data_IF_767880870175
#
_entry.id   IF_767880870175
#
_cell.length_a   1.000
_cell.length_b   1.000
_cell.length_c   1.000
_cell.angle_alpha   90.00
_cell.angle_beta   90.00
_cell.angle_gamma   90.00
#
_symmetry.space_group_name_H-M   'P 1'
#
loop_
_entity.id
_entity.type
_entity.pdbx_description
1 polymer ?
#
# COMPACT_ATOMS: atom_id res chain seq x y z
N UNK A 1 2.98 -26.38 -0.71
CA UNK A 1 3.46 -24.91 0.29
C UNK A 1 3.90 -25.56 1.57
N UNK A 2 3.06 -26.05 2.43
CA UNK A 2 3.48 -25.88 3.83
C UNK A 2 4.71 -26.94 3.73
N UNK A 3 4.65 -28.02 3.13
CA UNK A 3 5.96 -28.98 3.14
C UNK A 3 7.33 -28.18 2.49
N UNK A 4 7.43 -26.99 2.23
CA UNK A 4 8.69 -26.53 1.74
C UNK A 4 8.92 -25.14 2.95
N UNK A 5 7.89 -24.70 3.10
CA UNK A 5 8.42 -24.24 4.59
C UNK A 5 8.76 -24.63 5.85
N UNK A 6 8.13 -25.92 5.96
CA UNK A 6 8.66 -27.01 6.76
C UNK A 6 10.21 -27.18 6.50
N UNK A 7 10.69 -27.06 5.80
CA UNK A 7 11.79 -27.90 4.92
C UNK A 7 13.00 -26.70 4.93
N UNK A 8 12.65 -25.17 4.99
CA UNK A 8 13.16 -24.35 4.83
C UNK A 8 13.05 -23.59 6.75
N UNK A 9 12.40 -23.91 7.47
CA UNK A 9 12.61 -23.81 8.72
C UNK A 9 13.28 -24.37 9.65
N UNK A 10 14.06 -25.58 9.25
CA UNK A 10 15.13 -26.49 9.99
C UNK A 10 16.23 -25.61 9.61
N UNK A 11 16.70 -25.13 8.77
CA UNK A 11 17.90 -24.11 8.38
C UNK A 11 17.75 -22.50 8.99
N UNK A 12 16.87 -21.91 8.99
CA UNK A 12 16.66 -20.45 9.56
C UNK A 12 16.53 -20.34 11.30
N UNK A 13 16.76 -21.71 11.66
CA UNK A 13 16.76 -21.75 13.50
C UNK A 13 18.66 -22.32 13.65
N UNK A 14 19.56 -22.53 12.02
CA UNK A 14 20.66 -22.59 12.81
C UNK A 14 21.53 -21.24 13.01
N UNK A 15 22.30 -21.16 13.92
CA UNK A 15 23.05 -20.24 14.58
C UNK A 15 23.85 -19.34 13.75
N UNK A 16 24.77 -20.32 12.46
CA UNK A 16 25.57 -19.75 11.52
C UNK A 16 24.51 -18.58 10.45
N UNK A 17 23.30 -19.16 10.27
CA UNK A 17 22.71 -17.91 9.63
C UNK A 17 22.48 -16.60 10.37
N UNK A 18 22.10 -16.71 11.68
CA UNK A 18 21.50 -15.57 12.84
C UNK A 18 22.95 -15.01 12.74
N UNK A 19 24.30 -15.26 12.56
CA UNK A 19 25.48 -14.86 12.64
C UNK A 19 25.95 -14.19 11.21
N UNK A 20 25.52 -15.09 9.99
CA UNK A 20 25.53 -13.90 8.82
C UNK A 20 24.83 -13.13 8.74
N UNK A 21 23.49 -12.31 9.74
CA UNK A 21 22.87 -11.80 9.39
C UNK A 21 23.53 -10.60 10.44
N UNK A 22 24.06 -10.91 11.90
CA UNK A 22 24.49 -10.13 12.34
C UNK A 22 26.17 -9.87 12.01
N UNK A 23 27.05 -10.43 11.10
CA UNK A 23 28.22 -9.88 10.62
C UNK A 23 27.76 -9.37 9.35
N UNK A 24 26.97 -9.17 8.80
CA UNK A 24 26.83 -8.26 7.51
C UNK A 24 26.22 -7.16 7.68
N UNK A 25 27.31 -6.16 7.53
CA UNK A 25 27.46 -4.73 7.54
C UNK A 25 25.77 -4.62 6.47
N UNK A 26 25.04 -5.44 6.35
CA UNK A 26 23.84 -5.12 5.56
C UNK A 26 22.96 -4.58 6.32
N UNK A 27 22.57 -3.40 5.95
CA UNK A 27 20.62 -2.72 6.05
C UNK A 27 19.79 -3.58 5.79
N UNK A 28 19.14 -4.62 6.28
CA UNK A 28 18.38 -5.30 5.57
C UNK A 28 17.31 -4.96 5.25
N UNK A 29 16.92 -3.86 5.78
CA UNK A 29 15.88 -3.12 5.91
C UNK A 29 15.65 -2.49 4.48
N UNK A 30 16.73 -1.45 4.62
CA UNK A 30 16.85 -0.93 3.43
C UNK A 30 17.20 -1.63 1.94
N UNK A 31 17.91 -2.58 1.69
CA UNK A 31 17.63 -3.73 1.00
C UNK A 31 16.51 -4.37 1.05
N UNK A 32 15.20 -5.11 1.69
CA UNK A 32 13.99 -5.07 1.89
C UNK A 32 12.91 -4.01 0.73
N UNK A 33 13.26 -2.93 1.27
CA UNK A 33 12.61 -1.47 0.57
C UNK A 33 12.88 -1.57 -0.55
N UNK A 34 14.35 -1.84 -1.30
CA UNK A 34 14.77 -1.66 -2.45
C UNK A 34 14.52 -3.24 -3.24
N UNK A 35 14.40 -4.09 -2.52
CA UNK A 35 13.58 -5.41 -3.30
C UNK A 35 12.35 -5.23 -3.60
N UNK A 36 11.25 -5.10 -2.62
CA UNK A 36 10.09 -4.37 -3.23
C UNK A 36 10.01 -3.15 -4.11
N UNK A 37 10.66 -1.93 -4.25
CA UNK A 37 10.71 -0.94 -5.45
C UNK A 37 11.50 -1.67 -6.63
N UNK A 38 11.83 -2.65 -6.73
CA UNK A 38 12.24 -3.74 -7.60
C UNK A 38 11.16 -4.20 -8.44
N UNK A 39 10.82 -5.24 -7.71
CA UNK A 39 9.45 -5.94 -7.86
C UNK A 39 8.34 -5.44 -8.75
N UNK A 40 7.69 -4.03 -7.74
CA UNK A 40 6.94 -3.17 -8.16
C UNK A 40 7.27 -3.07 -9.98
N UNK A 41 8.54 -2.40 -10.10
CA UNK A 41 8.89 -1.71 -11.68
C UNK A 41 9.17 -2.84 -12.43
N UNK A 42 9.44 -4.13 -11.96
CA UNK A 42 9.85 -5.74 -12.86
C UNK A 42 8.77 -6.47 -13.12
N UNK A 43 7.85 -6.28 -12.31
CA UNK A 43 6.55 -7.49 -12.43
C UNK A 43 5.97 -6.58 -13.79
N UNK A 44 5.67 -7.87 -15.05
CA UNK A 44 4.84 -8.65 -15.81
C UNK A 44 3.51 -8.40 -15.76
N UNK A 45 3.13 -8.65 -14.69
CA UNK A 45 2.55 -9.13 -14.37
C UNK A 45 0.96 -7.65 -14.43
N UNK A 46 1.30 -6.00 -14.15
CA UNK A 46 1.03 -4.99 -14.30
C UNK A 46 2.31 -4.18 -14.38
N UNK A 47 2.06 -2.61 -14.94
CA UNK A 47 2.24 -1.80 -15.49
C UNK A 47 2.17 -0.46 -14.43
N UNK A 48 2.83 -0.78 -13.26
CA UNK A 48 3.27 0.28 -12.16
C UNK A 48 3.94 1.04 -12.24
N UNK A 49 3.72 2.33 -12.67
CA UNK A 49 5.17 3.26 -12.86
C UNK A 49 5.52 3.96 -12.23
N UNK A 50 6.46 4.83 -11.71
CA UNK A 50 6.79 6.24 -10.86
C UNK A 50 6.68 5.96 -9.60
N UNK A 51 7.15 4.58 -9.32
CA UNK A 51 7.26 4.51 -7.71
C UNK A 51 8.87 4.61 -7.34
N UNK A 52 9.58 5.01 -8.34
CA UNK A 52 11.11 5.24 -7.93
C UNK A 52 11.18 6.78 -7.49
N UNK A 53 10.06 7.51 -7.90
CA UNK A 53 10.05 9.01 -7.76
C UNK A 53 9.96 9.35 -6.31
N UNK A 54 9.33 8.46 -5.60
CA UNK A 54 9.54 8.19 -4.35
C UNK A 54 10.66 8.13 -3.51
N UNK A 55 11.12 8.99 -2.88
CA UNK A 55 12.38 8.99 -2.36
C UNK A 55 12.70 8.37 -0.68
N UNK A 56 11.73 8.38 -0.31
CA UNK A 56 11.45 7.67 0.91
C UNK A 56 10.98 6.25 1.02
N UNK A 57 11.34 5.25 1.72
CA UNK A 57 10.68 4.09 1.74
C UNK A 57 10.91 3.33 3.49
N UNK A 58 9.98 3.16 3.84
CA UNK A 58 9.68 2.57 5.45
C UNK A 58 8.99 1.27 5.30
N UNK A 59 9.85 0.12 6.02
CA UNK A 59 9.20 -1.18 6.21
C UNK A 59 8.14 -0.71 7.12
N UNK A 60 7.02 -1.39 7.04
CA UNK A 60 5.70 -1.38 8.09
C UNK A 60 5.41 -3.12 8.15
N UNK A 61 4.32 -3.53 9.42
CA UNK A 61 3.99 -5.04 9.48
C UNK A 61 2.91 -4.85 8.50
N UNK A 62 3.11 -5.24 7.11
CA UNK A 62 2.33 -4.57 6.28
C UNK A 62 1.28 -3.48 6.12
N UNK A 63 0.23 -3.54 5.17
CA UNK A 63 -0.19 -2.21 4.81
C UNK A 63 -1.30 -1.97 5.88
N UNK A 64 -2.04 -2.78 6.91
CA UNK A 64 -2.82 -2.19 8.10
C UNK A 64 -1.99 -1.41 8.62
N UNK A 65 -0.91 -1.85 8.81
CA UNK A 65 -0.29 -0.89 10.04
C UNK A 65 -0.40 0.58 9.96
N UNK A 66 -0.03 0.72 7.94
CA UNK A 66 0.16 1.83 7.34
C UNK A 66 -1.30 2.72 7.43
N UNK A 67 -2.07 1.79 7.15
CA UNK A 67 -3.63 2.31 7.09
C UNK A 67 -4.10 2.94 9.05
N UNK A 68 -3.87 2.39 9.90
CA UNK A 68 -3.88 2.28 11.26
C UNK A 68 -3.09 3.80 11.63
N UNK A 69 -1.86 3.84 10.85
CA UNK A 69 -1.10 5.27 10.59
C UNK A 69 -1.46 6.65 10.29
N UNK A 70 -2.30 6.27 9.35
CA UNK A 70 -2.70 7.09 8.14
C UNK A 70 -4.37 7.59 9.03
N UNK A 71 -5.12 6.47 9.60
CA UNK A 71 -5.98 7.07 10.32
C UNK A 71 -5.34 7.99 11.57
N UNK A 72 -5.02 8.08 12.14
CA UNK A 72 -4.14 8.72 13.30
C UNK A 72 -4.06 9.90 12.80
N UNK A 73 -3.08 10.17 11.42
CA UNK A 73 -2.74 11.57 10.75
C UNK A 73 -4.13 12.20 10.79
N UNK A 74 -5.09 11.49 9.70
CA UNK A 74 -6.47 12.34 9.86
C UNK A 74 -7.03 12.43 10.79
N UNK A 75 -6.88 12.14 11.88
CA UNK A 75 -7.46 12.57 13.23
C UNK A 75 -6.53 13.93 13.93
N UNK A 76 -5.45 13.53 13.81
CA UNK A 76 -4.95 14.94 14.39
C UNK A 76 -4.75 16.39 13.69
N UNK A 77 -5.13 15.92 12.30
CA UNK A 77 -4.94 17.23 11.33
C UNK A 77 -6.60 17.34 10.93
N UNK A 78 -7.25 16.81 11.63
CA UNK A 78 -8.81 16.97 11.62
C UNK A 78 -9.29 16.72 10.17
N UNK A 79 -8.80 15.75 9.62
CA UNK A 79 -9.05 15.21 7.96
C UNK A 79 -9.79 14.27 8.06
N UNK A 80 -11.28 14.64 6.40
CA UNK A 80 -12.39 13.27 6.24
C UNK A 80 -11.55 12.56 5.55
N UNK A 81 -11.89 11.32 5.67
CA UNK A 81 -11.49 10.37 5.09
C UNK A 81 -12.09 10.04 3.86
N UNK A 82 -11.79 9.84 2.69
CA UNK A 82 -12.38 10.05 1.20
C UNK A 82 -12.11 8.38 0.59
N UNK A 83 -12.97 7.79 0.52
CA UNK A 83 -13.08 6.21 -0.04
C UNK A 83 -14.00 6.01 -1.55
N UNK A 84 -13.65 5.70 -2.36
CA UNK A 84 -14.79 4.98 -3.26
C UNK A 84 -15.66 3.35 -2.66
N UNK A 85 -17.03 3.54 -3.60
CA UNK A 85 -17.93 2.87 -2.93
C UNK A 85 -17.41 1.25 -3.69
N UNK A 86 -17.11 0.25 -2.41
CA UNK A 86 -16.99 -1.22 -2.64
C UNK A 86 -15.16 -0.87 -2.23
N UNK A 87 -14.56 0.03 -1.46
CA UNK A 87 -13.21 0.05 -0.71
C UNK A 87 -13.10 -1.56 0.33
N UNK A 88 -12.22 -1.76 0.63
CA UNK A 88 -11.97 -3.04 1.66
C UNK A 88 -12.24 -2.59 2.62
N UNK A 89 -13.33 -3.40 3.55
CA UNK A 89 -14.34 -2.59 4.63
C UNK A 89 -13.38 -2.39 5.73
N UNK A 90 -12.03 -3.28 6.11
CA UNK A 90 -11.12 -2.40 7.29
C UNK A 90 -10.92 -0.99 6.62
N UNK A 91 -10.50 -0.71 5.58
CA UNK A 91 -10.13 0.93 5.67
C UNK A 91 -11.38 1.92 5.57
N UNK A 92 -12.46 1.54 6.08
CA UNK A 92 -13.84 2.38 6.81
C UNK A 92 -14.19 1.96 8.21
N UNK A 93 -14.25 0.39 8.53
CA UNK A 93 -15.17 -0.23 10.24
C UNK A 93 -14.25 0.22 10.99
N UNK A 94 -12.91 1.47 11.16
CA UNK A 94 -12.36 1.15 12.02
C UNK A 94 -12.48 2.74 12.48
N UNK A 95 -12.82 3.12 11.60
CA UNK A 95 -13.08 5.55 11.59
C UNK A 95 -14.51 5.77 11.72
N UNK A 96 -14.33 7.23 11.76
CA UNK A 96 -15.90 7.69 12.15
C UNK A 96 -16.24 7.70 10.75
N UNK A 97 -16.33 7.01 9.91
CA UNK A 97 -16.37 6.85 8.35
C UNK A 97 -18.12 7.30 8.00
N UNK A 98 -18.46 7.99 7.89
CA UNK A 98 -20.13 8.43 7.29
C UNK A 98 -20.57 7.60 5.76
N UNK A 99 -21.34 6.67 5.92
CA UNK A 99 -21.80 5.94 4.73
C UNK A 99 -22.29 6.89 3.86
N UNK A 100 -22.67 7.96 4.43
CA UNK A 100 -23.93 8.97 3.44
C UNK A 100 -23.07 9.83 3.32
N UNK A 101 -22.10 10.27 3.42
CA UNK A 101 -21.39 11.58 3.25
C UNK A 101 -19.34 11.35 2.62
N UNK A 102 -19.21 10.19 2.51
CA UNK A 102 -17.19 10.21 2.47
C UNK A 102 -17.31 9.58 1.24
N UNK A 103 -18.12 8.53 0.69
CA UNK A 103 -17.86 8.42 -0.39
C UNK A 103 -17.64 9.19 -1.77
N UNK A 104 -16.59 9.00 -2.59
CA UNK A 104 -16.47 9.73 -3.05
C UNK A 104 -17.75 10.45 -4.11
N UNK A 105 -18.29 8.99 -4.54
CA UNK A 105 -19.50 9.22 -5.50
C UNK A 105 -20.49 10.05 -4.95
N UNK A 106 -20.30 10.28 -3.79
CA UNK A 106 -21.16 11.34 -3.04
C UNK A 106 -21.38 13.06 -2.79
N UNK A 107 -20.25 13.20 -3.52
CA UNK A 107 -19.93 14.54 -3.80
C UNK A 107 -18.62 15.02 -4.27
N UNK A 108 -17.95 15.70 -4.51
CA UNK A 108 -16.68 16.76 -4.30
C UNK A 108 -15.36 16.75 -3.33
N UNK A 109 -14.40 16.09 -3.63
CA UNK A 109 -13.36 16.37 -3.03
C UNK A 109 -12.57 17.83 -2.15
N UNK A 110 -12.83 18.22 -1.03
CA UNK A 110 -12.43 19.17 -0.10
C UNK A 110 -11.12 19.48 0.53
N UNK A 111 -10.45 20.46 0.40
CA UNK A 111 -9.39 21.02 0.45
C UNK A 111 -9.27 20.04 1.96
N UNK A 112 -10.01 19.62 3.03
CA UNK A 112 -9.55 19.31 4.62
C UNK A 112 -9.86 17.35 4.30
N UNK A 113 -9.89 17.21 3.03
CA UNK A 113 -10.09 15.90 2.90
C UNK A 113 -8.71 15.08 2.72
N UNK A 114 -8.67 13.40 2.66
CA UNK A 114 -7.70 12.44 2.32
C UNK A 114 -8.41 11.45 1.66
N UNK A 115 -8.08 11.53 0.39
CA UNK A 115 -8.20 10.06 -0.32
C UNK A 115 -7.37 9.10 0.19
N UNK A 116 -7.95 7.62 0.14
CA UNK A 116 -7.63 6.77 0.32
C UNK A 116 -8.05 5.48 -0.44
N UNK A 117 -7.72 4.93 -1.34
CA UNK A 117 -7.57 3.59 -2.56
C UNK A 117 -7.10 2.69 -2.68
N UNK A 118 -7.71 1.31 -2.98
CA UNK A 118 -6.68 0.44 -3.19
C UNK A 118 -7.02 0.56 -4.54
N UNK A 119 -5.38 0.00 -5.15
CA UNK A 119 -5.49 -0.70 -6.48
C UNK A 119 -4.41 -1.58 -6.49
N UNK A 120 -5.04 -2.62 -6.94
CA UNK A 120 -5.85 -3.25 -7.25
C UNK A 120 -7.32 -2.82 -6.52
N UNK A 121 -8.54 -2.28 -6.81
CA UNK A 121 -9.59 -2.02 -6.39
C UNK A 121 -10.33 -3.20 -5.64
N UNK A 122 -10.96 -3.24 -4.46
CA UNK A 122 -11.16 -4.29 -3.67
C UNK A 122 -12.55 -4.64 -4.20
N UNK A 123 -13.37 -3.89 -5.12
CA UNK A 123 -14.75 -4.61 -5.97
C UNK A 123 -14.44 -5.20 -7.47
N UNK A 124 -13.58 -4.80 -7.62
CA UNK A 124 -13.46 -5.47 -9.00
C UNK A 124 -11.85 -5.73 -9.64
N UNK A 125 -11.12 -5.78 -8.53
CA UNK A 125 -9.90 -6.13 -8.82
C UNK A 125 -8.98 -5.25 -10.32
N UNK A 126 -9.63 -4.10 -10.36
CA UNK A 126 -9.14 -2.66 -11.27
C UNK A 126 -8.55 -1.97 -10.74
N UNK A 127 -8.99 -0.81 -11.36
CA UNK A 127 -9.38 0.86 -10.83
C UNK A 127 -10.68 0.86 -10.26
N UNK A 128 -11.05 1.53 -9.67
CA UNK A 128 -12.60 2.39 -9.53
C UNK A 128 -12.61 2.76 -10.46
N UNK A 129 -14.01 3.48 -10.92
CA UNK A 129 -14.55 4.24 -11.64
C UNK A 129 -13.84 5.48 -11.50
N UNK A 130 -13.90 5.99 -12.52
CA UNK A 130 -13.59 7.48 -12.33
C UNK A 130 -11.99 7.78 -11.77
N UNK A 131 -11.12 7.03 -11.44
CA UNK A 131 -10.16 7.06 -10.54
C UNK A 131 -9.07 8.17 -10.87
N UNK A 132 -8.35 8.13 -12.60
CA UNK A 132 -8.11 9.41 -13.26
C UNK A 132 -8.41 10.24 -12.67
N UNK A 133 -9.87 10.96 -12.73
CA UNK A 133 -10.29 12.19 -12.89
C UNK A 133 -10.55 12.59 -11.20
N UNK A 134 -10.45 11.64 -10.59
CA UNK A 134 -10.40 11.78 -8.81
C UNK A 134 -8.76 12.01 -8.49
N UNK A 135 -8.15 12.01 -9.05
CA UNK A 135 -6.71 11.98 -8.83
C UNK A 135 -6.62 13.64 -8.95
N UNK A 136 -6.93 13.58 -10.38
CA UNK A 136 -6.95 15.33 -10.93
C UNK A 136 -7.41 16.38 -9.84
N UNK A 137 -8.41 15.88 -9.86
CA UNK A 137 -9.16 16.37 -8.62
C UNK A 137 -8.74 16.73 -7.29
N UNK A 138 -8.41 15.40 -6.84
CA UNK A 138 -7.67 15.61 -5.76
C UNK A 138 -6.12 16.34 -5.82
N UNK A 139 -5.72 16.91 -6.66
CA UNK A 139 -4.37 17.43 -7.36
C UNK A 139 -4.76 18.70 -6.70
N UNK A 140 -5.84 18.97 -7.95
CA UNK A 140 -6.19 20.50 -7.88
C UNK A 140 -7.43 21.17 -6.88
N UNK A 141 -7.39 20.51 -5.70
CA UNK A 141 -7.80 20.50 -4.54
C UNK A 141 -6.74 20.71 -3.16
N UNK A 142 -6.09 20.47 -3.67
CA UNK A 142 -4.85 20.11 -2.54
C UNK A 142 -4.66 19.58 -1.52
N UNK A 143 -5.72 17.63 -1.91
CA UNK A 143 -6.33 16.94 -1.39
C UNK A 143 -5.07 15.44 -1.59
N UNK A 144 -4.62 15.07 -0.03
CA UNK A 144 -3.62 13.90 -0.49
C UNK A 144 -3.94 12.61 -0.64
N UNK A 145 -3.16 11.73 -1.07
CA UNK A 145 -3.77 10.57 -1.58
C UNK A 145 -2.82 9.33 -1.23
N UNK A 146 -3.58 8.43 -0.66
CA UNK A 146 -2.79 7.30 0.13
C UNK A 146 -3.43 6.11 -1.11
N UNK A 147 -2.40 5.36 -1.87
CA UNK A 147 -2.59 4.36 -2.67
C UNK A 147 -2.36 3.09 -2.02
N UNK A 148 -2.52 2.08 -1.45
CA UNK A 148 -2.85 0.73 -1.11
C UNK A 148 -2.57 0.07 -2.47
N UNK A 149 -1.97 -0.55 -2.27
CA UNK A 149 -1.20 -1.73 -3.57
C UNK A 149 -0.62 -3.09 -3.17
N UNK A 150 -1.66 -3.12 -1.79
CA UNK A 150 -1.57 -4.74 -1.49
C UNK A 150 -1.20 -6.12 -1.78
N UNK A 151 -2.70 -5.48 -2.75
CA UNK A 151 -2.97 -6.87 -4.11
C UNK A 151 -2.17 -6.56 -5.23
N UNK A 152 -0.92 -5.65 -5.43
CA UNK A 152 -0.05 -5.70 -6.24
C UNK A 152 -0.10 -7.34 -7.31
N UNK A 153 0.48 -8.05 -6.34
CA UNK A 153 1.02 -9.51 -7.14
C UNK A 153 -0.28 -10.45 -7.13
N UNK A 154 -1.26 -10.24 -7.04
CA UNK A 154 -2.62 -10.98 -6.72
C UNK A 154 -3.62 -11.01 -8.26
N UNK A 155 -3.45 -9.72 -8.96
CA UNK A 155 -4.01 -9.13 -10.25
C UNK A 155 -3.41 -9.26 -11.07
N UNK A 156 -3.55 -8.81 -12.57
CA UNK A 156 -2.89 -8.80 -13.72
C UNK A 156 -3.60 -7.33 -14.43
N UNK A 157 -2.83 -7.09 -15.59
CA UNK A 157 -3.43 -6.03 -17.01
C UNK A 157 -3.74 -4.59 -16.00
N UNK A 158 -3.18 -4.12 -14.83
CA UNK A 158 -3.72 -2.77 -14.45
C UNK A 158 -2.52 -1.94 -14.74
N UNK A 159 -2.40 -0.65 -15.49
CA UNK A 159 -1.65 0.33 -15.77
C UNK A 159 -2.11 1.25 -15.11
N UNK A 160 -1.03 1.75 -14.24
CA UNK A 160 -1.89 3.13 -13.21
C UNK A 160 0.44 3.67 -13.15
N UNK A 161 0.41 4.89 -13.62
CA UNK A 161 1.41 5.69 -12.69
C UNK A 161 0.84 6.19 -10.97
N UNK A 162 2.37 5.06 -10.26
CA UNK A 162 2.22 5.65 -8.90
C UNK A 162 2.31 7.31 -8.71
N UNK A 163 3.09 8.00 -9.10
CA UNK A 163 3.51 9.45 -9.00
C UNK A 163 2.43 10.42 -9.15
N UNK A 164 1.42 10.11 -9.35
CA UNK A 164 0.54 11.32 -9.72
C UNK A 164 0.79 12.79 -8.49
N UNK A 165 0.58 13.45 -8.99
CA UNK A 165 1.68 14.85 -7.86
C UNK A 165 0.43 14.88 -6.64
N UNK A 166 -0.71 14.46 -6.92
CA UNK A 166 -1.81 14.54 -5.56
C UNK A 166 -1.26 12.88 -4.46
N UNK A 167 -0.91 11.76 -4.98
CA UNK A 167 -0.17 10.41 -4.53
C UNK A 167 1.02 11.40 -3.06
N UNK A 168 0.64 11.18 -2.37
CA UNK A 168 1.65 10.90 -1.13
C UNK A 168 2.19 9.94 -0.96
N UNK A 169 1.35 9.14 -0.31
CA UNK A 169 1.89 7.80 0.10
C UNK A 169 1.23 6.55 -0.74
N UNK A 170 2.68 5.78 -0.87
CA UNK A 170 2.17 4.32 -2.05
C UNK A 170 2.25 2.58 -0.61
N UNK A 171 1.24 2.31 -0.66
CA UNK A 171 1.41 1.37 0.84
C UNK A 171 1.81 0.01 0.22
N UNK A 172 2.54 -1.33 0.25
CA UNK A 172 2.88 -2.10 -0.42
C UNK A 172 3.03 -3.20 0.58
N UNK A 173 2.18 -4.23 0.11
CA UNK A 173 2.83 -5.85 1.30
C UNK A 173 2.89 -7.02 0.27
N UNK A 174 3.87 -7.43 1.12
CA UNK A 174 4.11 -9.34 0.30
C UNK A 174 3.11 -9.91 0.77
N UNK A 175 2.37 -9.65 1.60
CA UNK A 175 1.38 -10.85 2.35
C UNK A 175 0.79 -11.62 1.88
N UNK A 176 -0.38 -10.74 0.97
CA UNK A 176 -1.39 -10.82 -0.07
C UNK A 176 -0.39 -12.30 -1.20
N UNK A 177 0.27 -11.86 -2.13
CA UNK A 177 1.00 -12.00 -2.93
C UNK A 177 2.06 -13.23 -3.12
N UNK A 178 2.46 -13.52 -2.33
CA UNK A 178 3.64 -14.06 -1.18
C UNK A 178 2.80 -15.55 -0.52
N UNK A 179 1.45 -15.33 0.12
CA UNK A 179 1.14 -16.07 0.81
C UNK A 179 1.37 -16.23 2.09
N UNK A 180 2.10 -15.43 2.63
CA UNK A 180 2.82 -15.06 4.32
C UNK A 180 1.95 -14.25 5.23
N UNK A 181 0.77 -14.44 5.32
CA UNK A 181 0.19 -14.01 6.36
C UNK A 181 0.41 -14.20 7.79
N UNK A 182 1.09 -14.96 8.02
CA UNK A 182 1.76 -15.16 9.92
C UNK A 182 3.14 -14.38 9.46
N UNK A 183 3.63 -13.89 8.22
CA UNK A 183 5.29 -13.27 8.35
C UNK A 183 4.91 -11.91 7.46
N UNK A 184 3.58 -11.09 8.32
CA UNK A 184 3.49 -9.87 7.95
C UNK A 184 4.28 -8.45 7.69
N UNK A 185 4.71 -8.47 6.72
CA UNK A 185 5.32 -7.38 5.95
C UNK A 185 5.17 -6.28 5.23
N UNK A 186 5.56 -4.55 5.45
CA UNK A 186 5.35 -4.09 3.61
C UNK A 186 6.33 -2.55 3.83
N UNK A 187 6.14 -2.19 2.76
CA UNK A 187 6.96 -0.59 2.89
C UNK A 187 6.06 0.06 2.71
N UNK A 188 6.14 1.28 3.09
CA UNK A 188 5.20 2.96 3.11
C UNK A 188 6.04 3.32 1.90
N UNK A 189 5.75 4.03 0.85
CA UNK A 189 6.67 4.89 0.11
C UNK A 189 6.44 6.23 0.03
N UNK A 190 6.87 7.20 -0.07
CA UNK A 190 6.47 8.62 0.22
C UNK A 190 7.73 10.11 -0.37
#
# INVERSE_FOLDING_TARGET
VQLLLVSLSIPLINTEFFKSIADRELNVTKEYCEYARHWITTSKLNNFTGIEDFPYAYPSVGVSHQLDELHYYCLRNNLRLRMFKGEFPYNYDRHNFKFGEDWVENGPLEKNDLLLVSVPFSANGNKPNRFEETLDEAETKGVKVFLDIAWFGTCNGIDIALNHPAVEWVGFSTTKSLSCGDYRNGVRFS
#
